data_IF_453141346831
#
_entry.id   IF_453141346831
#
_cell.length_a   1.000
_cell.length_b   1.000
_cell.length_c   1.000
_cell.angle_alpha   90.00
_cell.angle_beta   90.00
_cell.angle_gamma   90.00
#
_symmetry.space_group_name_H-M   'P 1'
#
loop_
_entity.id
_entity.type
_entity.pdbx_description
1 polymer ?
#
# COMPACT_ATOMS: atom_id res chain seq x y z
N UNK A 1 -34.06 22.09 -45.22
CA UNK A 1 -34.12 20.87 -44.20
C UNK A 1 -34.13 20.07 -44.74
N UNK A 2 -33.71 19.16 -45.89
CA UNK A 2 -33.94 17.79 -46.45
C UNK A 2 -33.17 16.67 -45.88
N UNK A 3 -32.21 17.16 -44.94
CA UNK A 3 -31.21 15.81 -44.57
C UNK A 3 -32.00 15.23 -43.51
N UNK A 4 -32.51 15.79 -42.96
CA UNK A 4 -33.03 14.87 -41.21
C UNK A 4 -34.01 13.93 -42.17
N UNK A 5 -34.82 14.46 -43.60
CA UNK A 5 -36.30 13.25 -44.05
C UNK A 5 -35.86 12.12 -44.38
N UNK A 6 -34.00 11.96 -44.54
CA UNK A 6 -33.24 10.65 -45.04
C UNK A 6 -33.58 9.62 -44.36
N UNK A 7 -34.02 8.26 -44.94
CA UNK A 7 -34.59 7.38 -44.21
C UNK A 7 -32.94 6.45 -43.40
N UNK A 8 -31.77 6.82 -43.97
CA UNK A 8 -30.62 6.57 -43.44
C UNK A 8 -30.11 7.15 -42.92
N UNK A 9 -30.56 8.81 -42.68
CA UNK A 9 -29.76 9.53 -41.51
C UNK A 9 -30.80 9.11 -40.37
N UNK A 10 -32.27 8.87 -40.43
CA UNK A 10 -32.91 8.58 -39.46
C UNK A 10 -32.90 7.23 -38.40
N UNK A 11 -32.12 6.39 -39.53
CA UNK A 11 -31.79 4.87 -38.95
C UNK A 11 -30.66 5.50 -37.89
N UNK A 12 -29.57 6.11 -38.86
CA UNK A 12 -28.29 6.36 -37.77
C UNK A 12 -28.67 6.74 -37.02
N UNK A 13 -29.48 7.91 -36.44
CA UNK A 13 -29.79 8.57 -35.43
C UNK A 13 -30.56 7.65 -34.12
N UNK A 14 -31.00 6.63 -34.88
CA UNK A 14 -32.08 5.46 -34.02
C UNK A 14 -30.41 4.84 -33.21
N UNK A 15 -29.60 4.50 -34.08
CA UNK A 15 -28.65 3.33 -33.80
C UNK A 15 -28.12 3.84 -32.71
N UNK A 16 -27.67 5.58 -32.83
CA UNK A 16 -26.16 6.64 -31.98
C UNK A 16 -27.43 6.79 -30.92
N UNK A 17 -29.08 6.69 -30.84
CA UNK A 17 -29.38 6.97 -29.40
C UNK A 17 -29.29 5.64 -28.99
N UNK A 18 -29.53 4.87 -29.18
CA UNK A 18 -29.40 3.11 -28.28
C UNK A 18 -28.11 2.62 -28.32
N UNK A 19 -26.96 3.18 -29.04
CA UNK A 19 -25.38 2.85 -28.41
C UNK A 19 -25.74 4.42 -27.07
N UNK A 20 -25.83 5.21 -27.45
CA UNK A 20 -25.83 6.11 -26.02
C UNK A 20 -26.74 6.03 -24.83
N UNK A 21 -27.47 5.03 -24.58
CA UNK A 21 -28.48 4.00 -23.67
C UNK A 21 -27.72 3.48 -23.44
N UNK A 22 -27.40 2.60 -24.44
CA UNK A 22 -26.35 1.06 -23.83
C UNK A 22 -25.13 1.54 -23.19
N UNK A 23 -24.27 2.70 -23.28
CA UNK A 23 -23.14 3.06 -22.60
C UNK A 23 -23.46 3.43 -21.13
N UNK A 24 -24.95 4.34 -21.29
CA UNK A 24 -25.33 4.97 -20.00
C UNK A 24 -25.75 4.02 -18.84
N UNK A 25 -26.22 3.09 -19.40
CA UNK A 25 -26.64 2.07 -18.57
C UNK A 25 -25.22 1.24 -17.96
N UNK A 26 -24.04 1.01 -18.61
CA UNK A 26 -22.75 0.57 -18.36
C UNK A 26 -21.91 1.73 -17.54
N UNK A 27 -22.36 2.78 -17.85
CA UNK A 27 -21.62 3.61 -16.58
C UNK A 27 -22.82 3.93 -15.52
N UNK A 28 -23.58 3.71 -15.44
CA UNK A 28 -24.30 3.98 -13.96
C UNK A 28 -24.43 2.67 -13.15
N UNK A 29 -24.61 1.33 -13.95
CA UNK A 29 -24.31 -0.04 -13.51
C UNK A 29 -22.77 0.11 -13.03
N UNK A 30 -21.90 0.17 -13.56
CA UNK A 30 -20.60 0.22 -13.50
C UNK A 30 -20.54 0.95 -11.80
N UNK A 31 -21.15 2.62 -12.43
CA UNK A 31 -20.60 3.80 -10.77
C UNK A 31 -21.67 2.85 -9.43
N UNK A 32 -22.66 2.38 -9.71
CA UNK A 32 -23.07 1.56 -8.42
C UNK A 32 -22.34 0.24 -8.12
N UNK A 33 -21.26 -0.27 -8.42
CA UNK A 33 -20.92 -1.55 -8.50
C UNK A 33 -19.53 -0.87 -7.51
N UNK A 34 -18.60 0.30 -8.35
CA UNK A 34 -17.74 0.97 -7.56
C UNK A 34 -17.91 1.76 -6.14
N UNK A 35 -19.30 2.16 -6.42
CA UNK A 35 -19.50 2.79 -4.69
C UNK A 35 -19.41 1.68 -3.46
N UNK A 36 -20.49 0.53 -4.12
CA UNK A 36 -20.18 -0.70 -3.51
C UNK A 36 -19.22 -1.28 -2.60
N UNK A 37 -18.09 -1.46 -3.62
CA UNK A 37 -16.44 -1.71 -3.14
C UNK A 37 -15.91 -0.33 -2.41
N UNK A 38 -16.03 0.37 -3.00
CA UNK A 38 -15.86 1.64 -1.87
C UNK A 38 -16.20 2.02 -0.22
N UNK A 39 -17.82 1.28 -0.70
CA UNK A 39 -18.62 1.40 1.12
C UNK A 39 -18.15 -0.14 1.29
N UNK A 40 -17.28 -1.17 0.79
CA UNK A 40 -16.93 -2.32 1.28
C UNK A 40 -15.62 -1.90 2.17
N UNK A 41 -15.01 -1.06 1.38
CA UNK A 41 -13.46 -1.05 1.67
C UNK A 41 -13.40 -0.33 2.84
N UNK A 42 -14.51 1.15 3.07
CA UNK A 42 -14.12 2.08 4.03
C UNK A 42 -14.95 1.00 5.18
N UNK A 43 -16.38 0.16 4.81
CA UNK A 43 -16.73 -0.20 6.17
C UNK A 43 -15.59 -1.44 7.05
N UNK A 44 -14.63 -2.16 5.76
CA UNK A 44 -13.54 -3.07 6.28
C UNK A 44 -12.69 -2.53 7.42
N UNK A 45 -12.60 -1.05 6.94
CA UNK A 45 -11.69 -0.37 7.91
C UNK A 45 -11.87 0.23 9.06
N UNK A 46 -13.60 0.46 8.95
CA UNK A 46 -13.79 1.22 10.08
C UNK A 46 -14.09 -0.18 10.99
N UNK A 47 -14.89 -1.23 10.77
CA UNK A 47 -14.65 -2.46 11.55
C UNK A 47 -13.41 -2.90 12.35
N UNK A 48 -12.42 -3.03 11.25
CA UNK A 48 -11.13 -3.51 11.88
C UNK A 48 -10.33 -2.18 12.69
N UNK A 49 -11.04 -0.91 12.72
CA UNK A 49 -10.23 0.09 13.45
C UNK A 49 -10.82 0.09 15.04
N UNK A 50 -12.13 0.01 15.19
CA UNK A 50 -12.76 -0.89 16.77
C UNK A 50 -11.64 -1.69 17.13
N UNK A 51 -11.24 -2.57 16.55
CA UNK A 51 -10.41 -3.70 17.06
C UNK A 51 -9.32 -3.32 18.23
N UNK A 52 -9.04 -3.72 19.24
CA UNK A 52 -7.52 -3.34 20.02
C UNK A 52 -6.73 -3.64 19.70
N UNK A 53 -6.68 -4.58 18.49
CA UNK A 53 -5.14 -5.08 17.78
C UNK A 53 -4.95 -3.50 17.18
N UNK A 54 -6.36 -3.20 16.30
CA UNK A 54 -5.52 -2.13 15.49
C UNK A 54 -5.69 -1.30 16.11
N UNK A 55 -5.91 -0.46 17.19
CA UNK A 55 -5.13 0.63 18.16
C UNK A 55 -4.25 0.88 19.02
N UNK A 56 -3.61 -0.68 19.10
CA UNK A 56 -2.40 -1.08 19.39
C UNK A 56 -1.97 -0.61 17.96
N UNK A 57 -1.61 -0.79 17.18
CA UNK A 57 -0.99 -0.85 16.29
C UNK A 57 -0.87 0.29 15.96
N UNK A 58 -1.87 0.90 15.48
CA UNK A 58 -2.14 2.48 15.14
C UNK A 58 -1.28 3.70 16.53
N UNK A 59 -1.15 3.13 17.49
CA UNK A 59 -0.61 3.87 18.85
C UNK A 59 1.22 3.80 18.45
N UNK A 60 1.53 2.56 18.11
CA UNK A 60 2.93 2.59 18.08
C UNK A 60 3.07 3.24 16.23
N UNK A 61 2.32 2.88 15.03
CA UNK A 61 2.71 4.34 13.73
C UNK A 61 2.69 5.42 14.45
N UNK A 62 1.82 5.62 15.12
CA UNK A 62 1.60 7.54 15.30
C UNK A 62 3.04 7.92 15.70
N UNK A 63 3.94 6.63 16.42
CA UNK A 63 4.84 7.00 17.62
C UNK A 63 6.02 6.68 16.72
N UNK A 64 6.17 6.09 15.69
CA UNK A 64 7.85 5.66 15.38
C UNK A 64 7.16 5.75 13.02
N UNK A 65 6.07 6.06 12.93
CA UNK A 65 5.83 6.43 11.40
C UNK A 65 6.99 5.68 10.50
N UNK A 66 7.47 4.51 10.79
CA UNK A 66 7.88 3.56 10.24
C UNK A 66 7.89 2.34 10.12
N UNK A 67 8.13 1.34 8.99
CA UNK A 67 7.77 -0.35 9.48
C UNK A 67 8.78 -0.78 8.27
N UNK A 68 8.89 -2.28 8.67
CA UNK A 68 9.94 -2.96 7.77
C UNK A 68 9.39 -4.43 7.09
N UNK A 69 9.49 -4.36 5.95
CA UNK A 69 9.38 -5.94 5.40
C UNK A 69 10.50 -6.04 5.13
N UNK A 70 11.02 -7.78 5.33
CA UNK A 70 12.10 -8.36 5.05
C UNK A 70 12.07 -9.54 4.35
N UNK A 71 12.93 -10.26 3.59
CA UNK A 71 12.51 -11.23 2.83
C UNK A 71 14.47 -12.02 2.61
N UNK A 72 14.74 -13.13 3.06
CA UNK A 72 15.92 -13.86 2.13
C UNK A 72 15.05 -15.23 1.70
N UNK A 73 16.15 -15.96 1.20
CA UNK A 73 15.70 -17.30 0.52
C UNK A 73 15.24 -18.60 1.40
N UNK A 74 16.09 -18.10 2.25
CA UNK A 74 16.54 -19.70 3.11
C UNK A 74 15.43 -19.46 4.64
N UNK A 75 14.52 -18.23 4.72
CA UNK A 75 13.82 -18.14 5.72
C UNK A 75 12.53 -18.04 4.97
N UNK A 76 11.54 -19.34 5.86
CA UNK A 76 9.92 -19.11 5.11
C UNK A 76 9.52 -17.90 5.36
N UNK A 77 9.18 -17.04 4.49
CA UNK A 77 8.20 -16.33 4.36
C UNK A 77 8.96 -14.76 4.40
N UNK A 78 8.04 -13.84 4.04
CA UNK A 78 8.41 -12.62 4.16
C UNK A 78 7.81 -11.96 5.58
N UNK A 79 9.11 -11.53 6.16
CA UNK A 79 8.47 -10.76 7.57
C UNK A 79 8.42 -9.17 7.80
N UNK A 80 7.74 -9.06 9.00
CA UNK A 80 7.37 -7.78 8.75
C UNK A 80 7.85 -7.40 10.20
N UNK A 81 8.60 -6.15 10.70
CA UNK A 81 8.54 -5.18 12.05
C UNK A 81 8.74 -3.92 11.76
N UNK A 82 8.14 -3.34 13.32
CA UNK A 82 8.93 -2.24 13.30
C UNK A 82 9.90 -1.45 14.07
N UNK A 83 10.72 -0.91 13.24
CA UNK A 83 11.74 -0.62 14.53
C UNK A 83 11.53 0.25 15.48
N UNK A 84 12.75 0.29 16.34
CA UNK A 84 12.50 0.98 17.81
C UNK A 84 14.06 1.88 17.66
N UNK A 85 14.35 2.84 17.34
CA UNK A 85 15.12 3.46 17.98
C UNK A 85 15.50 4.52 18.96
N UNK A 86 16.58 4.51 19.91
CA UNK A 86 17.36 5.26 20.78
C UNK A 86 17.29 6.76 19.76
N UNK A 87 16.67 7.87 20.59
CA UNK A 87 15.91 9.09 19.86
C UNK A 87 15.63 8.78 18.41
N UNK A 88 14.79 7.86 18.52
CA UNK A 88 13.59 7.47 17.23
C UNK A 88 13.95 8.83 15.81
N UNK A 89 13.31 9.65 15.98
CA UNK A 89 13.19 10.72 14.89
C UNK A 89 14.98 11.24 14.18
N UNK A 90 15.62 11.20 15.32
CA UNK A 90 16.84 11.17 14.80
C UNK A 90 17.62 10.49 14.08
N UNK A 91 17.82 9.32 14.36
CA UNK A 91 18.14 8.07 14.15
C UNK A 91 17.14 7.24 12.76
N UNK A 92 16.10 7.97 12.59
CA UNK A 92 14.72 7.47 11.39
C UNK A 92 15.90 8.67 10.53
N UNK A 93 15.75 9.79 10.65
CA UNK A 93 16.20 10.82 9.42
C UNK A 93 17.77 10.41 9.38
N UNK A 94 18.61 9.88 10.29
CA UNK A 94 20.09 9.30 10.18
C UNK A 94 20.12 8.44 8.80
N UNK A 95 18.54 7.74 9.20
CA UNK A 95 18.73 5.99 8.58
C UNK A 95 18.55 6.64 7.25
N UNK A 96 17.38 7.32 6.68
CA UNK A 96 16.78 7.66 5.74
C UNK A 96 18.00 8.70 5.05
N UNK A 97 18.52 9.36 5.40
CA UNK A 97 19.45 9.97 4.71
C UNK A 97 20.96 8.87 4.05
N UNK A 98 21.20 8.01 5.10
CA UNK A 98 22.22 7.01 4.41
C UNK A 98 21.74 6.58 3.47
N UNK A 99 20.08 6.31 3.16
CA UNK A 99 20.00 5.52 2.11
C UNK A 99 19.54 6.39 1.08
N UNK A 100 19.80 7.53 1.17
CA UNK A 100 19.18 8.78 -0.24
C UNK A 100 20.63 8.79 -0.90
N UNK A 101 21.71 8.92 0.25
CA UNK A 101 22.99 9.12 -0.31
C UNK A 101 23.99 8.19 -0.40
N UNK A 102 23.18 6.93 -0.45
CA UNK A 102 24.27 5.73 -0.95
C UNK A 102 25.08 5.30 0.30
N UNK A 103 25.07 5.92 1.61
CA UNK A 103 26.57 5.79 2.50
C UNK A 103 26.31 4.69 3.53
N UNK A 104 27.38 4.05 2.87
CA UNK A 104 26.95 2.68 3.55
C UNK A 104 26.82 2.41 4.58
N UNK A 105 28.24 3.02 5.26
CA UNK A 105 29.12 3.20 6.38
C UNK A 105 28.23 4.31 7.44
N UNK A 106 27.41 5.22 6.93
CA UNK A 106 26.39 5.07 7.98
C UNK A 106 25.06 4.48 8.02
N UNK A 107 24.67 3.52 7.14
CA UNK A 107 23.66 2.86 7.00
C UNK A 107 23.95 2.33 8.29
N UNK A 108 25.42 1.11 8.06
CA UNK A 108 25.41 -0.16 8.91
C UNK A 108 25.35 0.40 10.24
N UNK A 109 25.90 1.94 10.59
CA UNK A 109 25.55 2.63 12.17
C UNK A 109 24.31 2.36 12.85
N UNK A 110 23.31 2.46 12.01
CA UNK A 110 21.93 2.75 12.65
C UNK A 110 21.84 1.28 13.20
N UNK A 111 21.46 1.25 14.44
CA UNK A 111 20.94 -0.09 15.01
C UNK A 111 19.99 0.40 15.59
N UNK A 112 19.08 -0.54 15.75
CA UNK A 112 16.91 -1.10 16.08
C UNK A 112 17.76 -1.14 17.77
N UNK A 113 17.16 -0.04 18.69
CA UNK A 113 17.10 -0.90 19.96
C UNK A 113 16.42 -1.95 20.34
N UNK A 114 15.51 -2.04 19.76
CA UNK A 114 14.14 -3.18 19.79
C UNK A 114 13.75 -2.97 18.32
N UNK A 115 12.78 -4.19 18.00
CA UNK A 115 11.90 -4.64 17.16
C UNK A 115 10.46 -4.55 17.43
N UNK A 116 9.31 -4.25 17.24
CA UNK A 116 8.40 -4.43 18.04
C UNK A 116 7.46 -4.81 17.06
N UNK A 117 6.22 -5.69 17.65
CA UNK A 117 5.04 -6.26 16.51
C UNK A 117 6.01 -6.98 15.20
N UNK A 118 6.60 -7.85 15.51
CA UNK A 118 7.26 -9.13 14.45
C UNK A 118 5.97 -9.72 14.40
N UNK A 119 6.03 -9.68 13.12
CA UNK A 119 5.66 -11.41 12.24
C UNK A 119 6.45 -12.25 11.57
N UNK A 120 6.74 -13.12 11.94
CA UNK A 120 8.01 -13.94 10.94
C UNK A 120 7.18 -14.82 9.55
N UNK A 121 5.65 -14.03 9.07
CA UNK A 121 5.09 -14.71 8.07
C UNK A 121 4.08 -13.64 7.93
N UNK A 122 4.22 -12.86 6.60
CA UNK A 122 3.36 -11.93 5.98
C UNK A 122 2.57 -12.51 4.37
N UNK A 123 1.86 -12.46 4.01
CA UNK A 123 0.96 -12.79 3.13
C UNK A 123 0.38 -11.35 2.61
N UNK A 124 1.48 -11.07 1.16
CA UNK A 124 1.02 -9.88 0.77
C UNK A 124 -0.50 -9.88 0.02
N UNK A 125 -0.40 -11.39 -0.33
CA UNK A 125 -1.93 -11.25 -1.12
C UNK A 125 -3.50 -11.32 -0.29
N UNK A 126 -3.49 -11.73 0.93
CA UNK A 126 -4.08 -11.25 1.87
C UNK A 126 -5.05 -9.48 1.78
N UNK A 127 -4.16 -8.93 1.06
CA UNK A 127 -4.55 -7.61 1.08
C UNK A 127 -4.69 -7.47 -0.61
N UNK A 128 -5.57 -8.33 -1.42
CA UNK A 128 -6.70 -8.56 -2.43
C UNK A 128 -7.67 -7.75 -2.67
N UNK A 129 -7.76 -6.58 -3.75
CA UNK A 129 -8.91 -6.43 -4.30
C UNK A 129 -9.67 -7.55 -5.10
N UNK A 130 -11.00 -7.98 -4.92
CA UNK A 130 -11.53 -9.24 -5.74
C UNK A 130 -10.89 -8.69 -7.68
N UNK A 131 -9.70 -9.91 -7.83
CA UNK A 131 -9.05 -9.71 -9.32
C UNK A 131 -10.51 -10.19 -10.53
N UNK A 132 -11.76 -10.66 -9.87
CA UNK A 132 -13.03 -10.67 -10.65
C UNK A 132 -13.56 -9.50 -10.52
N UNK A 133 -12.91 -8.07 -10.27
CA UNK A 133 -13.66 -6.73 -10.76
C UNK A 133 -14.16 -6.82 -12.48
N UNK A 134 -15.25 -6.94 -12.55
CA UNK A 134 -15.49 -6.95 -13.97
C UNK A 134 -15.52 -5.67 -14.50
N UNK A 135 -15.15 -5.62 -15.91
CA UNK A 135 -14.40 -4.10 -16.78
C UNK A 135 -15.89 -3.29 -16.70
N UNK A 136 -16.98 -3.38 -15.97
CA UNK A 136 -18.22 -2.51 -15.73
C UNK A 136 -17.81 -1.69 -14.55
N UNK A 137 -17.75 -2.17 -13.70
CA UNK A 137 -16.91 -2.04 -12.28
C UNK A 137 -15.43 -1.07 -12.71
N UNK A 138 -14.82 -1.60 -13.00
CA UNK A 138 -13.74 -0.59 -13.40
C UNK A 138 -13.50 0.49 -14.09
N UNK A 139 -14.86 0.46 -15.09
CA UNK A 139 -15.32 1.98 -15.49
C UNK A 139 -15.73 2.84 -14.73
N UNK A 140 -16.40 2.30 -13.49
CA UNK A 140 -17.14 3.10 -12.34
C UNK A 140 -16.38 3.87 -11.64
N UNK A 141 -15.18 2.73 -11.61
CA UNK A 141 -14.08 2.85 -10.20
C UNK A 141 -12.91 3.93 -11.05
N UNK A 142 -13.30 3.92 -12.33
CA UNK A 142 -12.39 4.96 -13.38
C UNK A 142 -12.87 6.60 -12.81
N UNK A 143 -14.67 6.49 -12.56
CA UNK A 143 -15.05 7.41 -12.53
C UNK A 143 -15.11 8.04 -11.22
N UNK A 144 -14.77 7.05 -9.95
CA UNK A 144 -14.83 7.31 -8.59
C UNK A 144 -13.38 7.51 -8.28
N UNK A 145 -12.81 8.59 -7.37
CA UNK A 145 -11.16 8.76 -7.54
C UNK A 145 -10.96 7.93 -6.11
N UNK A 146 -10.77 6.52 -6.37
CA UNK A 146 -10.44 5.84 -5.13
C UNK A 146 -8.80 5.52 -4.56
N UNK A 147 -8.47 6.55 -4.73
CA UNK A 147 -6.97 6.56 -4.30
C UNK A 147 -6.03 5.96 -3.39
N UNK A 148 -7.32 6.42 -2.44
CA UNK A 148 -6.53 5.13 -1.10
C UNK A 148 -6.37 4.17 -1.60
N UNK A 149 -6.92 3.38 -1.88
CA UNK A 149 -6.97 1.85 -1.83
C UNK A 149 -6.23 1.68 -2.91
N UNK A 150 -6.33 1.95 -4.16
CA UNK A 150 -5.57 1.88 -5.46
C UNK A 150 -4.40 2.05 -5.15
N UNK A 151 -3.59 3.11 -3.91
CA UNK A 151 -2.45 3.45 -3.52
C UNK A 151 -1.40 2.59 -2.67
N UNK A 152 -2.48 2.08 -1.83
CA UNK A 152 -2.15 0.75 -0.63
C UNK A 152 -1.97 -0.79 -1.47
N UNK A 153 -2.32 -0.59 -2.90
CA UNK A 153 -2.61 -1.90 -3.88
C UNK A 153 -1.03 -2.01 -4.74
N UNK A 154 -0.51 -0.31 -5.17
CA UNK A 154 0.91 -0.28 -5.98
C UNK A 154 1.41 0.19 -4.51
N UNK A 155 1.59 0.25 -3.63
CA UNK A 155 2.06 -0.25 -1.92
C UNK A 155 2.62 -1.67 -1.73
N UNK A 156 1.54 -2.16 -1.68
CA UNK A 156 1.70 -3.80 -1.68
C UNK A 156 2.60 -4.49 -3.02
N UNK A 157 1.93 -3.71 -4.24
CA UNK A 157 2.59 -4.99 -5.28
C UNK A 157 4.41 -4.03 -5.63
N UNK A 158 4.33 -2.71 -4.91
CA UNK A 158 5.86 -2.18 -5.02
C UNK A 158 6.82 -3.15 -4.28
N UNK A 159 6.11 -3.75 -2.91
CA UNK A 159 7.17 -4.80 -1.74
C UNK A 159 6.98 -5.34 -2.40
N UNK A 160 5.71 -6.61 -3.06
CA UNK A 160 6.50 -7.87 -3.57
C UNK A 160 7.21 -7.93 -4.34
N UNK A 161 7.53 -6.97 -5.57
CA UNK A 161 8.24 -7.09 -6.58
C UNK A 161 9.37 -6.88 -6.09
N UNK A 162 9.83 -5.83 -5.21
CA UNK A 162 11.22 -6.05 -4.91
C UNK A 162 11.81 -7.54 -3.71
N UNK A 163 10.56 -7.62 -2.88
CA UNK A 163 11.01 -8.86 -2.56
C UNK A 163 11.13 -10.19 -3.35
N UNK A 164 10.22 -10.10 -4.27
CA UNK A 164 10.54 -11.58 -5.55
C UNK A 164 11.62 -11.87 -5.61
N UNK A 165 12.39 -9.94 -5.83
CA UNK A 165 13.71 -10.08 -6.93
C UNK A 165 14.70 -10.76 -5.86
N UNK A 166 14.84 -11.33 -4.56
CA UNK A 166 15.58 -11.70 -3.07
C UNK A 166 16.30 -13.03 -3.96
N UNK A 167 17.52 -12.87 -4.16
CA UNK A 167 18.74 -13.43 -4.89
C UNK A 167 19.22 -14.82 -3.28
N UNK A 168 19.55 -15.83 -3.96
CA UNK A 168 20.27 -16.55 -3.04
C UNK A 168 21.53 -15.63 -2.00
N UNK A 169 21.52 -15.95 -0.84
CA UNK A 169 22.58 -15.39 0.30
C UNK A 169 22.53 -13.98 0.00
N UNK A 170 21.01 -13.15 -0.58
CA UNK A 170 20.87 -11.49 0.28
C UNK A 170 19.55 -11.99 1.53
N UNK A 171 19.27 -10.87 1.65
CA UNK A 171 18.49 -9.93 2.35
C UNK A 171 18.06 -8.89 1.95
N UNK A 172 16.53 -9.41 1.09
CA UNK A 172 15.83 -7.18 0.45
C UNK A 172 15.02 -6.93 2.05
N UNK A 173 15.11 -5.31 2.21
CA UNK A 173 14.45 -5.04 3.10
C UNK A 173 14.04 -3.89 2.46
N UNK A 174 12.80 -3.59 2.98
CA UNK A 174 11.69 -2.30 2.32
C UNK A 174 11.27 -1.58 3.30
N UNK A 175 11.88 -0.41 4.02
CA UNK A 175 11.47 0.43 4.99
C UNK A 175 10.19 1.29 4.36
N UNK A 176 8.89 1.01 5.09
CA UNK A 176 8.36 2.36 4.65
C UNK A 176 8.25 3.46 5.39
N UNK A 177 8.32 4.59 5.09
CA UNK A 177 8.24 5.79 5.88
C UNK A 177 6.61 6.37 5.44
N UNK A 178 5.92 7.25 6.69
CA UNK A 178 5.47 7.68 7.14
C UNK A 178 5.72 8.97 6.73
N UNK A 179 5.86 9.94 5.89
CA UNK A 179 6.78 11.01 5.86
C UNK A 179 6.10 12.28 6.32
N UNK A 180 4.75 12.42 5.91
CA UNK A 180 3.96 13.47 6.10
C UNK A 180 2.77 12.68 6.24
N UNK A 181 1.40 13.68 6.25
CA UNK A 181 -0.11 13.40 6.24
C UNK A 181 -0.30 13.04 4.96
N UNK A 182 0.22 12.93 3.89
CA UNK A 182 -0.19 12.11 2.75
C UNK A 182 0.54 11.30 1.87
N UNK A 183 2.04 11.57 2.48
CA UNK A 183 3.10 10.59 1.89
C UNK A 183 3.56 9.43 2.21
N UNK A 184 3.64 8.06 1.89
CA UNK A 184 4.79 7.14 2.16
C UNK A 184 5.81 7.17 1.06
N UNK A 185 7.00 7.21 1.85
CA UNK A 185 8.23 7.05 1.34
C UNK A 185 8.43 5.50 1.49
N UNK A 186 8.85 4.77 0.28
CA UNK A 186 9.34 3.07 0.11
C UNK A 186 10.68 3.07 -0.36
N UNK A 187 11.79 2.77 0.60
CA UNK A 187 13.66 2.84 0.33
C UNK A 187 13.94 1.43 0.28
N UNK A 188 14.34 1.35 -0.70
CA UNK A 188 14.71 -0.42 -0.74
C UNK A 188 16.17 -1.00 -0.84
N UNK A 189 16.60 -1.49 -0.15
CA UNK A 189 17.93 -2.05 0.26
C UNK A 189 18.02 -3.34 -0.06
N UNK A 190 19.39 -3.76 -0.22
CA UNK A 190 19.51 -5.39 -0.40
C UNK A 190 20.98 -5.40 0.10
N UNK A 191 21.00 -6.82 1.48
CA UNK A 191 22.33 -6.86 1.87
C UNK A 191 22.74 -8.27 1.17
N UNK A 192 24.14 -8.48 1.37
CA UNK A 192 24.66 -9.75 1.19
C UNK A 192 25.22 -10.55 2.26
N UNK A 193 25.13 -11.83 2.59
CA UNK A 193 25.65 -12.21 3.62
C UNK A 193 26.75 -12.54 3.30
N UNK A 194 27.75 -13.08 1.73
CA UNK A 194 28.74 -13.12 1.36
C UNK A 194 29.69 -12.42 1.56
N UNK A 195 29.03 -11.18 1.13
CA UNK A 195 30.02 -9.90 1.06
C UNK A 195 30.17 -8.30 1.89
N UNK A 196 29.01 -8.98 2.75
CA UNK A 196 28.33 -8.03 3.70
C UNK A 196 28.54 -6.14 2.93
N UNK A 197 28.37 -6.58 1.54
CA UNK A 197 27.80 -5.18 0.99
C UNK A 197 26.37 -4.72 1.17
N UNK A 198 26.32 -3.96 0.97
CA UNK A 198 24.98 -3.20 1.11
C UNK A 198 24.53 -2.43 -0.83
N UNK A 199 23.36 -2.55 -1.05
CA UNK A 199 22.91 -2.30 -2.43
C UNK A 199 21.79 -1.09 -2.16
N UNK A 200 22.07 -0.11 -2.34
CA UNK A 200 20.96 0.67 -2.43
C UNK A 200 19.94 1.05 -3.77
N UNK A 201 18.55 0.61 -3.84
CA UNK A 201 18.25 -0.05 -4.67
C UNK A 201 16.62 1.50 -4.51
N UNK A 202 16.02 1.30 -5.63
CA UNK A 202 15.08 2.47 -6.06
C UNK A 202 14.15 2.66 -4.38
N UNK A 203 14.06 4.33 -4.72
CA UNK A 203 13.25 4.95 -3.98
C UNK A 203 12.21 5.29 -4.74
N UNK A 204 10.91 4.97 -4.22
CA UNK A 204 9.32 5.52 -4.37
C UNK A 204 8.93 6.52 -3.41
N UNK A 205 8.13 7.01 -3.95
CA UNK A 205 6.85 8.07 -2.94
C UNK A 205 5.57 7.67 -3.50
N UNK A 206 4.61 7.34 -2.22
CA UNK A 206 3.33 7.20 -2.82
C UNK A 206 2.52 8.58 -1.96
N UNK A 207 1.76 9.03 -3.03
CA UNK A 207 1.00 10.47 -2.62
C UNK A 207 -0.33 9.84 -1.96
N UNK A 208 -1.52 10.20 -0.85
CA UNK A 208 -2.60 9.89 -0.78
C UNK A 208 -3.60 10.68 -0.90
N UNK A 209 -4.41 10.81 -2.12
CA UNK A 209 -5.68 11.79 -1.93
C UNK A 209 -6.40 11.37 -0.82
N UNK A 210 -6.63 11.93 -0.09
CA UNK A 210 -7.68 11.47 1.37
C UNK A 210 -8.89 12.52 1.36
N UNK A 211 -9.82 12.23 1.89
CA UNK A 211 -11.06 13.08 2.25
C UNK A 211 -10.54 14.03 2.98
N UNK A 212 -9.76 14.11 4.68
CA UNK A 212 -9.35 15.01 5.33
C UNK A 212 -8.03 14.73 4.91
N UNK A 213 -7.24 16.16 4.61
CA UNK A 213 -5.89 16.46 5.02
C UNK A 213 -5.39 15.85 6.36
N UNK A 214 -5.05 14.74 7.03
CA UNK A 214 -4.82 14.58 8.17
C UNK A 214 -3.62 13.28 8.33
N UNK A 215 -2.72 13.21 8.49
CA UNK A 215 -2.24 12.14 9.25
C UNK A 215 -2.94 10.99 9.78
N UNK A 216 -3.86 11.04 10.57
CA UNK A 216 -4.64 9.96 11.30
C UNK A 216 -5.37 9.22 10.30
N UNK A 217 -6.01 10.10 9.64
CA UNK A 217 -6.48 9.20 8.26
C UNK A 217 -5.71 8.21 7.55
N UNK A 218 -4.33 9.01 7.19
CA UNK A 218 -3.10 8.01 6.20
C UNK A 218 -2.61 7.03 7.24
N UNK A 219 -2.66 6.97 8.32
CA UNK A 219 -1.97 6.10 9.45
C UNK A 219 -3.36 4.70 10.04
N UNK A 220 -4.71 5.22 9.99
CA UNK A 220 -5.23 3.96 9.77
C UNK A 220 -5.53 3.22 8.56
N UNK A 221 -5.06 4.13 7.34
CA UNK A 221 -4.82 2.87 5.76
C UNK A 221 -3.90 2.02 6.21
N UNK A 222 -2.57 2.63 6.47
CA UNK A 222 -1.83 2.21 6.76
C UNK A 222 -1.51 0.94 7.83
N UNK A 223 -2.42 1.46 8.95
CA UNK A 223 -2.30 0.19 9.97
C UNK A 223 -3.54 -0.88 9.73
N UNK A 224 -4.85 -0.85 8.86
CA UNK A 224 -5.08 -1.36 8.18
C UNK A 224 -4.61 -2.26 6.94
N UNK A 225 -3.75 -1.82 6.54
CA UNK A 225 -3.29 -2.45 5.22
C UNK A 225 -2.05 -3.46 5.87
N UNK A 226 -1.21 -3.07 7.27
CA UNK A 226 -0.52 -3.91 7.83
C UNK A 226 -1.16 -5.05 8.45
N UNK A 227 -2.31 -4.76 9.39
CA UNK A 227 -3.01 -6.07 9.53
C UNK A 227 -3.76 -6.76 8.59
N UNK A 228 -4.00 -6.56 7.82
CA UNK A 228 -4.00 -7.48 6.59
C UNK A 228 -3.24 -8.48 5.82
N UNK A 229 -2.26 -7.48 5.92
CA UNK A 229 -1.40 -8.48 5.43
C UNK A 229 -0.15 -9.48 6.40
N UNK A 230 -0.29 -9.19 7.71
CA UNK A 230 0.01 -9.69 8.47
C UNK A 230 -0.89 -10.91 9.48
N UNK A 231 -2.21 -11.37 8.72
CA UNK A 231 -3.44 -11.33 9.72
C UNK A 231 -3.38 -10.61 11.09
N UNK A 232 -3.05 -9.95 11.31
CA UNK A 232 -3.19 -9.56 12.92
C UNK A 232 -2.03 -10.77 13.70
N UNK A 233 -0.99 -11.12 12.66
CA UNK A 233 -0.25 -12.47 13.88
C UNK A 233 0.70 -11.49 14.42
N UNK A 234 0.62 -10.78 15.35
CA UNK A 234 1.97 -10.22 15.67
C UNK A 234 2.30 -10.59 16.79
N UNK A 235 3.90 -10.61 17.43
CA UNK A 235 3.92 -10.85 18.86
C UNK A 235 4.58 -9.24 18.84
N UNK A 236 4.02 -8.55 20.43
CA UNK A 236 4.53 -8.02 21.04
C UNK A 236 5.59 -8.08 21.69
N UNK A 237 6.59 -7.53 21.48
CA UNK A 237 8.08 -8.28 21.83
C UNK A 237 8.23 -6.90 23.42
N UNK A 238 7.56 -6.37 23.61
CA UNK A 238 7.25 -5.25 24.94
C UNK A 238 6.03 -6.43 26.17
N UNK A 239 5.42 -7.36 25.35
CA UNK A 239 4.64 -7.93 26.65
C UNK A 239 5.62 -8.73 27.28
N UNK A 240 6.09 -8.99 28.35
CA UNK A 240 6.89 -10.16 29.45
C UNK A 240 6.10 -11.16 29.48
#
# INVERSE_FOLDING_TARGET
MKFWRNKFFKICSIIVLIVFIFVAIICITGYRKANALVENFQTDVNDSSETDLFKKLLGVLKNYKICVFIKTVYGPNTAFYIPVFRNHNEVKKYLFKAITNKDEKQFKSVKSSADIYLCGSVDLENFSVPEDIDSITKIGLWFKNKQVQKTIEEIRDHIRNVLNETKENQLNIVYLNIANDETVEVYNVSASYKTDQIYFLSFKSFEFTLETKSTEELLDYMTFFILKVTGGRFKDTNEK
#
